data_IF_456282535171
#
_entry.id   IF_456282535171
#
_cell.length_a   1.000
_cell.length_b   1.000
_cell.length_c   1.000
_cell.angle_alpha   90.00
_cell.angle_beta   90.00
_cell.angle_gamma   90.00
#
_symmetry.space_group_name_H-M   'P 1'
#
loop_
_entity.id
_entity.type
_entity.pdbx_description
1 polymer ?
#
# COMPACT_ATOMS: atom_id res chain seq x y z
N UNK A 1 46.19 -51.69 0.33
CA UNK A 1 45.52 -50.54 1.56
C UNK A 1 45.52 -49.29 0.59
N UNK A 2 44.18 -48.33 0.38
CA UNK A 2 43.72 -47.12 0.33
C UNK A 2 42.30 -47.08 0.84
N UNK A 3 42.60 -46.12 1.83
CA UNK A 3 41.15 -45.93 2.39
C UNK A 3 40.73 -44.06 1.51
N UNK A 4 39.87 -44.19 1.19
CA UNK A 4 39.60 -43.18 0.24
C UNK A 4 37.86 -43.12 1.04
N UNK A 5 37.23 -42.57 1.88
CA UNK A 5 36.41 -42.19 2.90
C UNK A 5 36.32 -40.59 2.66
N UNK A 6 35.08 -39.46 2.46
CA UNK A 6 35.28 -38.53 3.32
C UNK A 6 35.13 -36.65 2.66
N UNK A 7 34.88 -36.67 1.54
CA UNK A 7 34.30 -35.25 0.90
C UNK A 7 33.32 -35.35 0.46
N UNK A 8 32.16 -36.41 0.96
CA UNK A 8 30.78 -35.83 -0.13
C UNK A 8 29.82 -35.09 1.43
N UNK A 9 29.60 -35.05 2.48
CA UNK A 9 29.28 -34.85 3.52
C UNK A 9 28.74 -33.68 3.46
N UNK A 10 29.81 -32.41 3.49
CA UNK A 10 29.94 -30.83 3.30
C UNK A 10 29.08 -30.47 2.59
N UNK A 11 28.75 -30.72 1.52
CA UNK A 11 28.05 -30.45 0.43
C UNK A 11 26.21 -31.14 -0.20
N UNK A 12 26.19 -31.60 1.62
CA UNK A 12 24.81 -32.16 1.57
C UNK A 12 23.88 -30.90 2.35
N UNK A 13 24.88 -31.08 3.66
CA UNK A 13 24.55 -29.49 4.47
C UNK A 13 24.09 -28.32 3.93
N UNK A 14 24.29 -27.84 2.69
CA UNK A 14 24.84 -26.53 2.04
C UNK A 14 23.38 -26.43 1.62
N UNK A 15 23.05 -27.24 0.67
CA UNK A 15 21.79 -27.02 0.08
C UNK A 15 20.65 -26.83 0.77
N UNK A 16 20.16 -27.67 2.31
CA UNK A 16 19.19 -27.30 2.88
C UNK A 16 18.94 -25.79 3.76
N UNK A 17 20.26 -24.94 3.35
CA UNK A 17 20.70 -23.77 4.39
C UNK A 17 20.62 -22.76 3.07
N UNK A 18 21.06 -23.01 2.06
CA UNK A 18 20.45 -22.05 1.08
C UNK A 18 18.93 -21.56 0.38
N UNK A 19 18.11 -23.09 0.68
CA UNK A 19 17.01 -23.10 0.18
C UNK A 19 16.00 -22.12 1.45
N UNK A 20 16.54 -22.56 2.50
CA UNK A 20 16.26 -22.07 3.63
C UNK A 20 15.80 -20.64 3.68
N UNK A 21 17.75 -19.99 3.35
CA UNK A 21 17.84 -18.20 3.02
C UNK A 21 17.15 -17.84 2.39
N UNK A 22 17.02 -18.34 0.72
CA UNK A 22 16.24 -17.82 -0.49
C UNK A 22 14.37 -17.85 -0.28
N UNK A 23 14.09 -19.09 0.49
CA UNK A 23 12.71 -18.93 1.41
C UNK A 23 12.13 -17.47 2.27
N UNK A 24 13.40 -17.48 3.17
CA UNK A 24 13.13 -15.99 4.43
C UNK A 24 13.29 -14.87 3.17
N UNK A 25 13.99 -14.29 2.30
CA UNK A 25 14.13 -13.36 1.68
C UNK A 25 12.90 -13.33 0.87
N UNK A 26 11.71 -14.10 0.28
CA UNK A 26 11.47 -13.80 -0.67
C UNK A 26 9.72 -13.75 0.48
N UNK A 27 10.04 -14.11 2.09
CA UNK A 27 8.89 -13.72 2.15
C UNK A 27 8.83 -12.38 3.29
N UNK A 28 9.88 -12.11 3.27
CA UNK A 28 10.48 -10.44 3.69
C UNK A 28 9.72 -9.62 2.83
N UNK A 29 10.13 -9.69 1.82
CA UNK A 29 9.80 -8.91 0.31
C UNK A 29 8.36 -9.00 -0.16
N UNK A 30 7.43 -10.23 0.69
CA UNK A 30 5.85 -10.38 0.54
C UNK A 30 5.24 -8.99 1.36
N UNK A 31 6.00 -9.76 2.66
CA UNK A 31 5.40 -9.35 4.23
C UNK A 31 5.45 -7.25 4.16
N UNK A 32 6.43 -6.91 3.43
CA UNK A 32 6.57 -5.54 3.23
C UNK A 32 5.58 -4.89 2.28
N UNK A 33 5.62 -5.45 1.25
CA UNK A 33 4.45 -5.20 0.46
C UNK A 33 3.32 -5.28 0.72
N UNK A 34 2.68 -6.34 1.72
CA UNK A 34 1.53 -6.36 2.56
C UNK A 34 1.48 -5.47 3.22
N UNK A 35 2.15 -4.91 3.81
CA UNK A 35 2.04 -4.26 4.98
C UNK A 35 2.24 -2.24 4.16
N UNK A 36 3.01 -2.34 3.40
CA UNK A 36 2.37 -0.89 2.32
C UNK A 36 1.15 -0.48 2.04
N UNK A 37 0.76 -1.87 1.27
CA UNK A 37 -0.63 -2.08 0.83
C UNK A 37 -2.21 -1.51 2.07
N UNK A 38 -1.62 -2.08 3.11
CA UNK A 38 -2.33 -2.12 4.14
C UNK A 38 -2.15 -0.77 4.66
N UNK A 39 -1.07 -0.21 4.51
CA UNK A 39 -1.40 1.41 5.07
C UNK A 39 -1.83 2.13 4.02
N UNK A 40 -1.98 1.86 2.52
CA UNK A 40 -2.37 3.02 1.81
C UNK A 40 -3.73 2.83 1.72
N UNK A 41 -4.38 1.16 2.01
CA UNK A 41 -6.36 0.99 2.34
C UNK A 41 -6.70 1.80 3.47
N UNK A 42 -5.37 2.07 4.55
CA UNK A 42 -5.89 2.51 5.81
C UNK A 42 -6.05 3.71 5.45
N UNK A 43 -4.96 4.85 4.66
CA UNK A 43 -5.15 6.14 4.40
C UNK A 43 -6.43 6.27 2.77
N UNK A 44 -6.66 5.44 2.13
CA UNK A 44 -7.76 5.73 1.18
C UNK A 44 -9.36 5.69 2.13
N UNK A 45 -9.35 4.44 3.21
CA UNK A 45 -10.73 4.55 3.88
C UNK A 45 -10.75 5.96 4.77
N UNK A 46 -9.58 6.35 5.58
CA UNK A 46 -9.35 7.31 6.03
C UNK A 46 -9.83 8.91 4.93
N UNK A 47 -9.29 8.79 3.81
CA UNK A 47 -10.17 9.68 2.74
C UNK A 47 -11.81 9.82 2.48
N UNK A 48 -11.98 8.17 2.28
CA UNK A 48 -13.43 8.44 1.80
C UNK A 48 -14.55 9.03 3.06
N UNK A 49 -13.84 8.46 4.29
CA UNK A 49 -14.54 8.71 5.77
C UNK A 49 -14.36 10.49 6.01
N UNK A 50 -13.09 10.78 5.34
CA UNK A 50 -12.98 12.20 5.19
C UNK A 50 -13.93 13.48 4.50
N UNK A 51 -13.78 12.52 3.38
CA UNK A 51 -15.15 13.27 2.29
C UNK A 51 -16.57 13.01 2.75
N UNK A 52 -16.76 11.77 3.13
CA UNK A 52 -18.25 11.88 3.30
C UNK A 52 -19.05 12.61 4.49
N UNK A 53 -17.66 12.96 5.50
CA UNK A 53 -18.19 13.63 6.40
C UNK A 53 -17.91 15.10 6.16
N UNK A 54 -17.21 15.77 5.12
CA UNK A 54 -17.21 17.19 4.69
C UNK A 54 -18.58 17.00 4.08
N UNK A 55 -18.92 15.94 3.15
CA UNK A 55 -20.35 16.19 2.75
C UNK A 55 -21.59 16.36 3.90
N UNK A 56 -21.51 15.53 4.74
CA UNK A 56 -22.24 15.53 5.60
C UNK A 56 -22.38 16.91 6.11
N UNK A 57 -21.41 17.71 6.70
CA UNK A 57 -21.06 18.91 7.21
C UNK A 57 -21.41 19.81 6.07
N UNK A 58 -21.19 20.07 4.87
CA UNK A 58 -22.22 20.94 4.09
C UNK A 58 -23.84 20.81 3.98
N UNK A 59 -24.18 19.48 4.37
CA UNK A 59 -25.62 19.32 4.09
C UNK A 59 -26.24 19.77 5.73
N UNK A 60 -25.33 20.09 6.58
CA UNK A 60 -25.93 20.47 8.57
C UNK A 60 -25.93 21.93 8.18
N UNK A 61 -24.79 22.38 7.15
CA UNK A 61 -24.18 24.30 7.27
C UNK A 61 -25.89 24.83 6.42
N UNK A 62 -26.39 23.81 5.17
CA UNK A 62 -27.49 24.30 4.36
C UNK A 62 -28.47 24.12 5.40
N UNK A 63 -28.73 23.10 5.91
CA UNK A 63 -29.95 22.93 6.53
C UNK A 63 -29.85 24.09 7.95
N UNK A 64 -28.90 24.37 8.41
CA UNK A 64 -28.69 25.11 9.99
C UNK A 64 -27.85 26.31 9.72
N UNK A 65 -27.72 27.37 8.98
CA UNK A 65 -26.72 27.98 8.78
C UNK A 65 -26.41 29.03 9.89
N UNK A 66 -27.18 28.82 11.12
CA UNK A 66 -26.42 29.58 12.46
C UNK A 66 -26.36 28.96 13.64
N UNK A 67 -25.89 27.35 13.34
CA UNK A 67 -25.58 25.95 14.44
C UNK A 67 -23.98 26.92 14.92
N UNK A 68 -24.23 27.09 16.10
CA UNK A 68 -23.08 27.46 17.72
C UNK A 68 -22.58 28.39 17.13
N UNK A 69 -23.42 29.24 16.35
CA UNK A 69 -22.80 31.10 16.60
C UNK A 69 -21.61 30.97 14.70
N UNK A 70 -21.46 29.71 14.27
CA UNK A 70 -20.66 29.87 12.88
C UNK A 70 -21.46 30.42 11.65
N UNK A 71 -21.00 31.46 11.27
CA UNK A 71 -21.77 31.32 9.69
C UNK A 71 -21.50 30.43 8.78
N UNK A 72 -22.52 30.53 7.66
CA UNK A 72 -22.08 29.47 6.80
C UNK A 72 -21.08 29.56 6.12
N UNK A 73 -20.38 30.47 5.32
CA UNK A 73 -18.85 30.78 5.73
C UNK A 73 -17.65 29.99 6.38
N UNK A 74 -17.87 29.98 7.33
CA UNK A 74 -17.17 29.32 8.20
C UNK A 74 -17.16 27.66 8.62
N UNK A 75 -18.57 27.13 8.02
CA UNK A 75 -18.96 25.56 7.55
C UNK A 75 -18.07 25.44 6.50
N UNK A 76 -18.38 26.52 5.28
CA UNK A 76 -17.62 26.01 3.82
C UNK A 76 -16.35 25.66 4.09
N UNK A 77 -15.15 26.57 4.68
CA UNK A 77 -14.40 26.93 4.59
C UNK A 77 -13.83 25.31 5.64
N UNK A 78 -14.41 25.12 6.33
CA UNK A 78 -14.41 23.77 7.27
C UNK A 78 -14.39 22.38 6.55
N UNK A 79 -15.64 22.39 5.72
CA UNK A 79 -15.70 21.23 4.79
C UNK A 79 -14.79 21.14 3.81
N UNK A 80 -14.52 22.91 3.06
CA UNK A 80 -13.27 22.43 2.02
C UNK A 80 -11.79 22.18 2.53
N UNK A 81 -11.75 22.52 3.99
CA UNK A 81 -10.09 21.96 4.69
C UNK A 81 -10.18 20.56 4.51
N UNK A 82 -11.40 20.04 5.08
CA UNK A 82 -11.26 18.93 5.35
C UNK A 82 -11.59 17.96 3.93
N UNK A 83 -12.02 18.48 3.10
CA UNK A 83 -11.95 17.61 1.87
C UNK A 83 -10.43 18.07 1.17
N UNK A 84 -9.90 18.74 1.69
CA UNK A 84 -8.21 19.10 0.83
C UNK A 84 -7.47 18.23 1.97
N UNK A 85 -8.03 17.75 3.41
CA UNK A 85 -7.25 16.62 4.30
C UNK A 85 -7.17 15.81 3.05
N UNK A 86 -8.55 15.22 3.23
CA UNK A 86 -8.78 14.13 2.49
C UNK A 86 -7.96 13.47 1.32
N UNK A 87 -8.10 14.51 0.30
CA UNK A 87 -7.10 14.27 -1.05
C UNK A 87 -5.77 14.34 -0.50
N UNK A 88 -5.02 15.08 0.09
CA UNK A 88 -3.65 14.77 0.98
C UNK A 88 -3.46 13.59 1.55
N UNK A 89 -4.36 13.47 2.55
CA UNK A 89 -4.12 11.61 2.76
C UNK A 89 -4.13 10.57 1.31
N UNK A 90 -5.14 10.43 0.87
CA UNK A 90 -5.07 9.80 -0.66
C UNK A 90 -3.84 10.21 -1.46
N UNK A 91 -3.23 10.66 -1.74
CA UNK A 91 -1.57 11.63 -1.97
C UNK A 91 -0.88 10.26 -1.49
N UNK A 92 -0.53 10.86 -0.28
CA UNK A 92 0.38 10.27 0.78
C UNK A 92 0.18 8.84 1.05
N UNK A 93 -0.78 7.88 0.54
CA UNK A 93 -1.10 6.68 0.72
C UNK A 93 -0.31 5.72 -0.54
N UNK A 94 -1.38 6.85 -2.03
CA UNK A 94 -0.30 6.58 -3.01
C UNK A 94 0.83 6.20 -3.14
N UNK A 95 1.51 7.52 -2.75
CA UNK A 95 3.14 7.11 -2.68
C UNK A 95 3.91 6.47 -1.97
N UNK A 96 3.13 5.69 -1.10
CA UNK A 96 3.78 4.29 -0.27
C UNK A 96 3.35 3.15 -1.02
N UNK A 97 2.42 3.11 -1.84
CA UNK A 97 2.29 1.99 -2.72
C UNK A 97 3.08 1.74 -4.31
N UNK A 98 4.43 0.92 -3.19
CA UNK A 98 5.28 0.65 -4.43
C UNK A 98 5.93 -0.88 -4.38
N UNK A 99 6.42 -0.89 -4.89
CA UNK A 99 7.38 -2.10 -4.99
C UNK A 99 8.45 -2.03 -4.08
N UNK A 100 8.63 -2.74 -2.99
CA UNK A 100 9.76 -2.96 -2.30
C UNK A 100 11.22 -3.08 -2.70
N UNK A 101 11.04 -3.61 -4.28
CA UNK A 101 12.77 -3.90 -4.74
C UNK A 101 13.00 -3.03 -6.46
N UNK A 102 11.87 -2.93 -6.96
CA UNK A 102 11.94 -1.94 -7.69
C UNK A 102 11.74 -0.61 -7.79
N UNK A 103 11.12 0.04 -6.56
CA UNK A 103 10.43 1.31 -5.83
C UNK A 103 8.90 1.92 -6.92
N UNK A 104 9.06 1.13 -8.13
CA UNK A 104 7.69 1.38 -8.83
C UNK A 104 6.64 1.07 -8.50
N UNK A 105 5.80 2.01 -9.02
CA UNK A 105 3.86 1.44 -8.44
C UNK A 105 3.47 0.64 -9.56
N UNK A 106 3.25 -0.58 -8.80
CA UNK A 106 2.35 -1.83 -9.73
C UNK A 106 1.20 -1.62 -10.31
N UNK A 107 1.55 -1.37 -11.95
CA UNK A 107 0.46 -0.44 -12.64
C UNK A 107 -0.06 -2.16 -13.06
N UNK A 108 -1.28 -2.17 -13.58
CA UNK A 108 -1.63 -2.97 -13.95
C UNK A 108 -1.74 -2.24 -15.81
N UNK A 109 -1.16 -3.51 -16.54
CA UNK A 109 -0.68 -2.56 -17.92
C UNK A 109 -1.48 -3.26 -18.82
N UNK A 110 -3.00 -3.10 -18.35
CA UNK A 110 -3.99 -3.56 -19.52
C UNK A 110 -4.11 -2.84 -20.70
N UNK A 111 -4.04 -3.18 -22.07
CA UNK A 111 -3.80 -1.84 -23.50
C UNK A 111 -4.87 -1.18 -23.39
N UNK A 112 -5.65 -1.22 -22.20
CA UNK A 112 -6.85 -0.34 -22.30
C UNK A 112 -7.24 0.26 -20.81
N UNK A 113 -6.09 0.01 -19.88
CA UNK A 113 -6.40 0.45 -18.30
C UNK A 113 -5.66 0.96 -18.29
N UNK A 114 -5.29 2.71 -17.97
CA UNK A 114 -4.46 2.44 -17.13
C UNK A 114 -4.76 2.31 -15.15
N UNK A 115 -4.30 1.32 -14.83
CA UNK A 115 -4.74 0.79 -13.31
C UNK A 115 -3.89 1.08 -12.46
N UNK A 116 -3.98 0.97 -11.30
CA UNK A 116 -2.81 0.22 -10.45
C UNK A 116 -3.63 -0.49 -9.72
N UNK A 117 -2.94 -2.07 -10.42
CA UNK A 117 -3.12 -3.31 -9.60
C UNK A 117 -2.85 -3.04 -8.06
N UNK A 118 -4.33 -3.55 -7.55
CA UNK A 118 -4.10 -3.30 -6.09
C UNK A 118 -4.04 -4.63 -5.08
N UNK A 119 -4.25 -5.79 -6.12
CA UNK A 119 -3.66 -7.66 -5.46
C UNK A 119 -2.55 -7.93 -6.26
N UNK A 120 -1.37 -7.49 -7.08
CA UNK A 120 -0.74 -8.17 -7.97
C UNK A 120 0.15 -9.26 -7.36
N UNK A 121 0.10 -10.69 -7.66
CA UNK A 121 0.56 -11.68 -7.56
C UNK A 121 2.26 -11.67 -8.01
N UNK A 122 2.44 -10.69 -9.41
CA UNK A 122 4.35 -10.81 -9.82
C UNK A 122 3.84 -9.17 -9.71
N UNK A 123 5.00 -8.46 -9.49
CA UNK A 123 5.76 -7.14 -9.69
C UNK A 123 5.73 -7.26 -11.33
N UNK A 124 4.65 -6.53 -12.19
CA UNK A 124 4.32 -5.77 -13.49
C UNK A 124 5.72 -5.50 -14.33
N UNK A 125 6.54 -4.98 -13.28
CA UNK A 125 7.43 -4.33 -13.74
C UNK A 125 9.24 -4.75 -13.32
N UNK A 126 9.09 -5.72 -13.07
CA UNK A 126 10.63 -6.75 -11.93
C UNK A 126 10.37 -7.98 -11.79
N UNK A 127 8.93 -8.31 -12.29
CA UNK A 127 8.77 -9.81 -12.04
C UNK A 127 9.06 -10.53 -10.36
N UNK A 128 9.42 -9.86 -9.43
CA UNK A 128 9.28 -10.05 -8.44
C UNK A 128 7.77 -10.57 -8.07
N UNK A 129 7.85 -11.91 -6.76
CA UNK A 129 6.96 -12.13 -6.26
C UNK A 129 6.29 -11.37 -5.12
N UNK A 130 5.16 -10.75 -5.42
CA UNK A 130 4.52 -10.24 -4.11
C UNK A 130 3.42 -10.99 -3.61
N UNK A 131 2.75 -11.81 -3.66
CA UNK A 131 2.20 -12.66 -3.47
C UNK A 131 2.54 -14.34 -3.61
#
# INVERSE_FOLDING_TARGET
MRTRHGTGAWLQAAKPLEAHMARTGKNTVVEEFERRRARMLRSFGACMLLIAFSLCVTQIADSFPGLFGIGRKGWMAFAAAQFAAGVVFALMGFRQYRCPVCHQIPRAHDKYYLGVAVDPEKCPNCGVRLR
#
